data_IF_548986274790
#
_entry.id   IF_548986274790
#
_cell.length_a   1.000
_cell.length_b   1.000
_cell.length_c   1.000
_cell.angle_alpha   90.00
_cell.angle_beta   90.00
_cell.angle_gamma   90.00
#
_symmetry.space_group_name_H-M   'P 1'
#
loop_
_entity.id
_entity.type
_entity.pdbx_description
1 polymer ?
#
# COMPACT_ATOMS: atom_id res chain seq x y z
N UNK A 1 -0.07 -7.07 -28.04
CA UNK A 1 0.08 -6.64 -26.29
C UNK A 1 1.16 -6.40 -26.09
N UNK A 2 2.01 -5.45 -25.52
CA UNK A 2 3.76 -5.45 -25.84
C UNK A 2 3.87 -5.36 -24.18
N UNK A 3 4.91 -5.60 -23.92
CA UNK A 3 5.44 -5.75 -22.46
C UNK A 3 5.97 -4.49 -21.57
N UNK A 4 5.06 -4.24 -20.60
CA UNK A 4 5.35 -3.52 -19.74
C UNK A 4 6.19 -4.14 -18.56
N UNK A 5 7.61 -3.14 -18.23
CA UNK A 5 8.28 -3.40 -16.97
C UNK A 5 8.04 -3.33 -15.64
N UNK A 6 7.52 -3.85 -14.71
CA UNK A 6 7.75 -3.37 -13.57
C UNK A 6 8.54 -4.45 -12.74
N UNK A 7 9.56 -3.29 -11.74
CA UNK A 7 10.41 -3.73 -11.02
C UNK A 7 9.44 -3.68 -9.55
N UNK A 8 8.98 -4.94 -9.25
CA UNK A 8 8.48 -5.37 -8.24
C UNK A 8 9.22 -5.87 -7.41
N UNK A 9 10.07 -5.61 -6.33
CA UNK A 9 10.70 -6.14 -5.36
C UNK A 9 9.84 -7.22 -4.87
N UNK A 10 10.78 -8.84 -5.22
CA UNK A 10 9.74 -9.83 -4.87
C UNK A 10 10.19 -10.55 -3.15
N UNK A 11 11.11 -9.64 -2.96
CA UNK A 11 12.04 -10.40 -1.28
C UNK A 11 11.89 -8.78 -0.51
N UNK A 12 11.83 -9.82 0.72
CA UNK A 12 11.51 -8.72 2.14
C UNK A 12 12.22 -7.76 2.11
N UNK A 13 13.81 -7.79 2.02
CA UNK A 13 14.40 -6.90 1.55
C UNK A 13 14.58 -5.33 0.79
N UNK A 14 14.27 -5.87 -0.22
CA UNK A 14 13.49 -4.77 -1.13
C UNK A 14 12.13 -4.66 -1.43
N UNK A 15 11.42 -5.28 -0.19
CA UNK A 15 9.57 -4.97 -0.02
C UNK A 15 10.36 -4.00 1.11
N UNK A 16 10.97 -4.05 2.13
CA UNK A 16 11.19 -2.74 2.72
C UNK A 16 11.77 -1.42 2.50
N UNK A 17 13.07 -2.05 1.48
CA UNK A 17 13.39 -0.54 0.83
C UNK A 17 12.55 -0.12 0.16
N UNK A 18 11.37 -0.96 -0.60
CA UNK A 18 10.32 0.08 -1.41
C UNK A 18 8.99 0.79 -0.21
N UNK A 19 9.34 0.13 1.09
CA UNK A 19 8.39 0.51 1.98
C UNK A 19 9.11 2.02 2.82
N UNK A 20 10.65 2.01 1.95
CA UNK A 20 11.47 3.13 2.39
C UNK A 20 11.60 4.06 1.81
N UNK A 21 11.31 3.78 0.34
CA UNK A 21 11.51 4.53 -0.78
C UNK A 21 9.94 4.44 -1.61
N UNK A 22 10.03 5.41 -2.94
CA UNK A 22 8.91 5.54 -3.62
C UNK A 22 8.54 3.89 -3.99
N UNK A 23 7.04 3.96 -4.25
CA UNK A 23 6.91 2.53 -5.16
C UNK A 23 7.27 2.50 -6.67
N UNK A 24 7.44 0.79 -7.15
CA UNK A 24 7.70 0.87 -8.26
C UNK A 24 7.18 1.28 -9.31
N UNK A 25 7.51 2.17 -10.23
CA UNK A 25 6.83 2.77 -11.39
C UNK A 25 6.55 1.30 -12.54
N UNK A 26 5.74 1.80 -13.02
CA UNK A 26 5.04 1.26 -14.34
C UNK A 26 5.66 1.68 -15.48
N UNK A 27 6.88 1.19 -15.92
CA UNK A 27 7.45 2.08 -17.61
C UNK A 27 7.26 1.36 -18.62
N UNK A 28 6.48 1.90 -19.90
CA UNK A 28 6.85 1.09 -20.96
C UNK A 28 5.45 1.90 -21.64
N UNK A 29 5.10 0.92 -22.57
CA UNK A 29 4.06 1.08 -23.76
C UNK A 29 2.60 -0.11 -23.19
N UNK A 30 1.63 -0.01 -23.03
CA UNK A 30 0.82 -1.05 -22.62
C UNK A 30 -0.91 -0.48 -21.73
N UNK A 31 -1.48 -2.03 -21.40
CA UNK A 31 -2.33 -1.24 -20.66
C UNK A 31 -1.67 -2.38 -19.53
N UNK A 32 -1.67 -1.84 -18.03
CA UNK A 32 -1.70 -2.45 -16.48
C UNK A 32 -3.01 -3.05 -16.44
N UNK A 33 -2.60 -3.93 -15.37
CA UNK A 33 -3.96 -4.79 -14.62
C UNK A 33 -3.32 -4.48 -13.38
N UNK A 34 -4.20 -3.75 -12.59
CA UNK A 34 -4.18 -3.77 -10.74
C UNK A 34 -5.03 -4.78 -10.40
N UNK A 35 -5.15 -4.81 -8.70
CA UNK A 35 -6.14 -6.16 -7.77
C UNK A 35 -5.68 -5.57 -6.92
N UNK A 36 -7.01 -4.95 -6.31
CA UNK A 36 -7.23 -4.67 -4.88
C UNK A 36 -8.25 -5.99 -4.47
N UNK A 37 -8.22 -5.38 -2.74
CA UNK A 37 -8.99 -6.22 -1.77
C UNK A 37 -9.85 -5.68 -1.64
N UNK A 38 -11.43 -5.60 -1.80
CA UNK A 38 -12.60 -5.56 -1.76
C UNK A 38 -12.49 -4.72 -3.59
N UNK A 39 -13.37 -2.96 -2.84
CA UNK A 39 -13.17 -2.24 -4.10
C UNK A 39 -12.09 -1.21 -4.17
N UNK A 40 -11.73 -0.63 -5.73
CA UNK A 40 -11.21 0.40 -6.07
C UNK A 40 -12.12 2.17 -5.80
N UNK A 41 -11.69 2.55 -4.92
CA UNK A 41 -12.00 4.43 -4.73
C UNK A 41 -10.87 5.23 -5.21
N UNK A 42 -11.02 6.06 -6.26
CA UNK A 42 -10.20 7.35 -6.77
C UNK A 42 -10.37 8.10 -5.81
N UNK A 43 -8.92 9.13 -5.22
CA UNK A 43 -8.90 10.23 -4.28
C UNK A 43 -7.98 11.48 -5.01
N UNK A 44 -8.63 12.57 -5.27
CA UNK A 44 -7.90 13.79 -5.94
C UNK A 44 -6.86 14.38 -4.73
N UNK A 45 -5.75 14.51 -4.95
CA UNK A 45 -4.66 15.26 -3.87
C UNK A 45 -5.04 16.91 -4.58
N UNK A 46 -5.46 17.75 -4.49
CA UNK A 46 -5.28 19.22 -5.19
C UNK A 46 -3.37 19.62 -4.93
N UNK A 47 -3.23 20.66 -5.82
CA UNK A 47 -1.39 21.06 -5.70
C UNK A 47 -1.65 21.80 -4.18
N UNK A 48 -0.60 21.78 -3.53
CA UNK A 48 -0.28 21.82 -1.95
C UNK A 48 -1.06 21.46 -1.19
N UNK A 49 -1.70 20.60 -1.23
CA UNK A 49 -2.59 19.58 -0.22
C UNK A 49 -1.99 17.94 0.15
N UNK A 50 -1.88 17.38 0.99
CA UNK A 50 -1.32 16.47 1.66
C UNK A 50 -2.77 15.34 1.95
N UNK A 51 -2.21 14.19 1.30
CA UNK A 51 -2.85 12.76 1.89
C UNK A 51 -2.29 12.52 2.58
N UNK A 52 -2.87 11.94 3.48
CA UNK A 52 -2.32 10.47 4.68
C UNK A 52 -3.37 9.10 4.58
N UNK A 53 -2.58 8.33 3.89
CA UNK A 53 -3.42 7.11 3.54
C UNK A 53 -2.31 5.99 4.64
N UNK A 54 -3.75 4.89 4.84
CA UNK A 54 -2.72 3.58 5.75
C UNK A 54 -2.32 2.82 4.48
N UNK A 55 -0.84 2.31 4.85
CA UNK A 55 -0.26 1.58 3.69
C UNK A 55 -1.12 0.41 2.82
N UNK A 56 -1.85 -0.11 3.68
CA UNK A 56 -1.86 -1.24 3.75
C UNK A 56 -3.62 -0.96 2.43
N UNK A 57 -4.03 0.62 2.35
CA UNK A 57 -5.19 0.77 1.68
C UNK A 57 -4.14 1.10 -0.09
N UNK A 58 -3.42 1.60 0.32
CA UNK A 58 -2.81 1.98 -0.93
C UNK A 58 -2.62 1.15 -1.83
N UNK A 59 -2.91 1.46 -3.12
CA UNK A 59 -2.95 0.30 -4.93
C UNK A 59 -2.04 0.97 -5.74
N UNK A 60 -2.58 2.46 -5.79
CA UNK A 60 -1.61 3.27 -6.92
C UNK A 60 -1.57 4.37 -6.92
N UNK A 61 -0.35 5.33 -7.70
CA UNK A 61 -0.77 6.46 -7.65
C UNK A 61 -0.84 7.21 -8.65
N UNK A 62 -0.66 8.31 -9.52
CA UNK A 62 0.46 8.67 -10.91
C UNK A 62 1.59 8.91 -10.57
N UNK A 63 2.17 9.57 -11.51
CA UNK A 63 3.49 9.32 -11.34
C UNK A 63 3.81 10.80 -11.78
N UNK A 64 5.07 11.20 -10.47
CA UNK A 64 5.40 12.28 -10.27
C UNK A 64 4.55 13.11 -8.82
N UNK A 65 3.88 12.72 -8.39
CA UNK A 65 3.60 12.89 -6.98
C UNK A 65 4.32 12.40 -5.97
N UNK A 66 4.85 13.28 -4.89
CA UNK A 66 6.15 13.05 -3.18
C UNK A 66 5.00 12.03 -2.92
N UNK A 67 6.08 10.99 -2.75
CA UNK A 67 5.46 9.71 -1.85
C UNK A 67 6.18 9.80 -0.21
N UNK A 68 6.54 9.90 0.72
CA UNK A 68 6.52 9.08 1.94
C UNK A 68 5.75 8.20 2.92
N UNK A 69 7.05 7.25 3.29
CA UNK A 69 6.45 6.18 4.13
C UNK A 69 7.17 7.06 5.19
N UNK A 70 6.08 6.75 6.38
CA UNK A 70 6.54 7.58 7.54
C UNK A 70 5.54 6.59 8.88
N UNK A 71 6.62 5.72 9.73
CA UNK A 71 5.85 5.34 10.69
C UNK A 71 5.00 6.04 11.91
N UNK A 72 3.50 6.09 11.87
CA UNK A 72 2.77 6.70 13.03
C UNK A 72 2.46 5.88 14.52
N UNK A 73 3.33 6.60 15.51
CA UNK A 73 3.68 6.33 16.68
C UNK A 73 4.98 5.92 17.02
N UNK A 74 5.55 5.74 18.85
CA UNK A 74 6.77 5.18 18.47
C UNK A 74 6.93 3.75 18.88
N UNK A 75 7.99 3.05 19.01
CA UNK A 75 8.76 1.91 19.10
C UNK A 75 7.33 1.06 19.65
N UNK A 76 6.59 1.31 20.04
CA UNK A 76 5.62 0.88 21.07
C UNK A 76 3.89 -0.04 20.15
N UNK A 77 4.03 1.61 19.67
CA UNK A 77 2.51 1.37 18.23
C UNK A 77 3.03 0.12 17.29
N UNK A 78 4.56 0.41 16.48
CA UNK A 78 4.73 -1.08 15.53
C UNK A 78 4.80 -2.32 16.38
N UNK A 79 5.37 -2.40 18.23
CA UNK A 79 5.29 -3.39 18.42
C UNK A 79 4.03 -4.38 18.62
N UNK A 80 3.17 -3.45 18.83
CA UNK A 80 1.24 -4.04 19.27
C UNK A 80 0.34 -4.06 19.10
N UNK A 81 0.48 -3.50 17.65
CA UNK A 81 -0.44 -3.33 16.64
C UNK A 81 -0.45 -3.50 15.48
N UNK A 82 1.19 -3.44 14.70
CA UNK A 82 1.07 -3.91 13.02
C UNK A 82 0.72 -2.19 12.43
N UNK A 83 -0.57 -1.87 12.45
CA UNK A 83 -1.09 -0.54 11.59
C UNK A 83 0.43 0.45 12.35
N UNK A 84 1.24 1.11 11.91
CA UNK A 84 2.02 1.76 12.26
C UNK A 84 3.04 2.51 11.25
N UNK A 85 1.81 2.50 10.06
CA UNK A 85 2.91 2.66 8.84
C UNK A 85 2.00 3.60 7.46
N UNK A 86 1.87 4.30 7.57
CA UNK A 86 1.41 5.52 6.37
C UNK A 86 2.04 6.35 5.27
N UNK A 87 1.35 6.23 4.30
CA UNK A 87 2.15 6.89 3.35
C UNK A 87 1.41 8.56 2.99
N UNK A 88 1.97 9.16 3.24
CA UNK A 88 2.00 11.01 3.18
C UNK A 88 2.39 11.31 1.28
N UNK A 89 1.25 11.54 1.09
CA UNK A 89 1.22 12.32 -0.40
C UNK A 89 0.73 13.33 -0.75
N UNK A 90 1.40 14.23 -1.42
CA UNK A 90 1.52 15.45 -1.60
C UNK A 90 1.05 15.90 -3.18
N UNK A 91 0.06 16.65 -3.23
CA UNK A 91 -0.44 17.07 -4.54
C UNK A 91 0.42 17.89 -5.26
N UNK A 92 0.09 18.37 -6.83
CA UNK A 92 -0.94 17.51 -7.40
C UNK A 92 -0.92 15.77 -7.46
N UNK A 93 -1.95 14.82 -7.39
CA UNK A 93 -2.17 13.44 -7.42
C UNK A 93 -3.41 13.11 -7.57
N UNK A 94 -3.56 11.86 -8.20
CA UNK A 94 -4.58 10.89 -8.14
C UNK A 94 -3.93 9.71 -7.64
N UNK A 95 -4.74 9.25 -6.47
CA UNK A 95 -4.55 7.74 -5.71
C UNK A 95 -5.90 7.37 -6.28
N UNK A 96 -5.03 5.71 -6.39
CA UNK A 96 -6.49 4.50 -6.04
C UNK A 96 -6.36 3.70 -4.60
N UNK A 97 -7.22 3.30 -4.13
CA UNK A 97 -7.13 2.97 -2.79
C UNK A 97 -8.08 1.88 -2.81
N UNK A 98 -8.01 0.87 -1.86
CA UNK A 98 -8.46 -0.13 -1.67
C UNK A 98 -9.20 -0.11 -0.63
N UNK A 99 -10.71 -0.86 -0.44
CA UNK A 99 -11.61 -0.44 0.36
C UNK A 99 -11.43 -1.62 1.92
N UNK A 100 -10.52 -2.51 1.49
CA UNK A 100 -10.26 -3.27 2.31
C UNK A 100 -8.75 -3.66 2.53
N UNK A 101 -7.92 -3.99 4.03
CA UNK A 101 -6.72 -4.87 3.78
C UNK A 101 -6.47 -6.05 3.98
N UNK A 102 -5.87 -6.93 3.64
CA UNK A 102 -5.89 -8.65 3.58
C UNK A 102 -5.63 -8.85 4.93
N UNK A 103 -4.88 -7.67 5.66
CA UNK A 103 -4.78 -8.05 7.13
C UNK A 103 -5.83 -8.41 7.98
N UNK A 104 -6.57 -7.20 8.02
CA UNK A 104 -7.67 -7.19 8.54
C UNK A 104 -8.57 -8.33 8.44
N UNK A 105 -8.68 -9.53 7.19
CA UNK A 105 -9.11 -10.53 7.18
C UNK A 105 -8.71 -11.82 7.91
N UNK A 106 -7.37 -11.49 7.44
CA UNK A 106 -6.47 -12.59 8.44
C UNK A 106 -6.75 -12.62 9.87
N UNK A 107 -6.66 -11.40 10.30
CA UNK A 107 -6.77 -11.21 11.83
C UNK A 107 -8.35 -11.42 12.58
N UNK A 108 -9.63 -11.59 11.31
CA UNK A 108 -10.78 -12.01 11.41
C UNK A 108 -10.46 -13.23 11.44
N UNK A 109 -10.03 -14.12 10.50
CA UNK A 109 -10.07 -15.46 10.37
C UNK A 109 -8.89 -16.32 11.38
N UNK A 110 -7.98 -15.96 11.61
CA UNK A 110 -6.77 -16.65 12.75
C UNK A 110 -7.12 -17.45 13.55
N UNK A 111 -8.00 -16.19 14.54
CA UNK A 111 -8.87 -16.94 15.84
C UNK A 111 -9.58 -18.24 15.50
N UNK A 112 -10.50 -18.09 14.71
CA UNK A 112 -11.43 -19.23 14.23
C UNK A 112 -10.93 -20.32 13.56
N UNK A 113 -9.92 -20.40 13.01
CA UNK A 113 -8.78 -21.52 12.24
C UNK A 113 -7.87 -22.18 13.45
N UNK A 114 -7.10 -21.34 14.26
CA UNK A 114 -6.77 -22.19 15.82
C UNK A 114 -7.22 -22.74 16.24
N UNK A 115 -8.40 -22.64 16.32
CA UNK A 115 -9.31 -22.98 17.12
C UNK A 115 -9.76 -24.83 17.04
N UNK A 116 -10.01 -24.79 15.35
CA UNK A 116 -9.91 -26.05 14.91
C UNK A 116 -8.82 -26.41 14.15
N UNK A 117 -7.79 -25.93 13.81
CA UNK A 117 -6.79 -26.36 13.22
C UNK A 117 -5.21 -26.88 14.38
N UNK A 118 -5.27 -26.26 15.33
CA UNK A 118 -4.46 -26.70 16.21
C UNK A 118 -4.77 -27.39 17.66
N UNK A 119 -4.58 -28.26 18.17
CA UNK A 119 -4.91 -28.92 19.23
C UNK A 119 -4.14 -28.93 19.91
#
# INVERSE_FOLDING_TARGET
MRTLKANIPLDKEASRDALGGQPPAFVGRGGVWVTAFGAIGEVQVPPGETAIVDNFHFVAMEEGASYTLRTVGGLKSTLFGGEGLVAEIRGPARLWLQTRPIVSLVDTLLPLLKRHLIK
#
